data_IF_977981764574
#
_entry.id   IF_977981764574
#
_cell.length_a   1.000
_cell.length_b   1.000
_cell.length_c   1.000
_cell.angle_alpha   90.00
_cell.angle_beta   90.00
_cell.angle_gamma   90.00
#
_symmetry.space_group_name_H-M   'P 1'
#
loop_
_entity.id
_entity.type
_entity.pdbx_description
1 polymer ?
#
# COMPACT_ATOMS: atom_id res chain seq x y z
N UNK A 1 -52.57 -20.60 6.21
CA UNK A 1 -51.85 -19.06 6.99
C UNK A 1 -50.58 -19.51 7.59
N UNK A 2 -51.05 -20.83 8.22
CA UNK A 2 -49.70 -21.35 9.35
C UNK A 2 -48.53 -21.55 8.46
N UNK A 3 -48.41 -22.31 7.67
CA UNK A 3 -47.31 -23.20 6.86
C UNK A 3 -46.51 -21.80 5.85
N UNK A 4 -47.37 -21.28 5.16
CA UNK A 4 -46.71 -20.31 5.03
C UNK A 4 -45.97 -19.07 5.55
N UNK A 5 -46.67 -18.56 6.47
CA UNK A 5 -45.77 -17.92 7.55
C UNK A 5 -44.54 -18.65 7.99
N UNK A 6 -44.88 -20.30 8.33
CA UNK A 6 -43.39 -20.43 8.57
C UNK A 6 -42.50 -20.70 7.23
N UNK A 7 -42.93 -21.05 6.26
CA UNK A 7 -42.05 -20.87 4.87
C UNK A 7 -41.25 -19.15 5.11
N UNK A 8 -41.73 -18.02 5.52
CA UNK A 8 -41.46 -16.80 4.91
C UNK A 8 -40.38 -16.70 6.30
N UNK A 9 -40.69 -17.07 7.25
CA UNK A 9 -39.97 -16.81 8.73
C UNK A 9 -38.79 -17.91 8.38
N UNK A 10 -38.71 -18.81 7.95
CA UNK A 10 -37.54 -19.74 7.60
C UNK A 10 -36.98 -18.52 6.55
N UNK A 11 -37.31 -18.11 5.88
CA UNK A 11 -36.32 -17.42 4.50
C UNK A 11 -36.10 -15.99 5.11
N UNK A 12 -36.46 -15.74 6.12
CA UNK A 12 -36.18 -14.15 6.71
C UNK A 12 -34.44 -13.85 6.48
N UNK A 13 -33.65 -15.31 7.44
CA UNK A 13 -32.38 -15.12 7.31
C UNK A 13 -31.56 -16.61 7.07
N UNK A 14 -30.48 -16.92 6.12
CA UNK A 14 -30.45 -17.58 5.84
C UNK A 14 -28.80 -17.74 5.58
N UNK A 15 -28.21 -18.77 6.02
CA UNK A 15 -26.41 -18.93 6.19
C UNK A 15 -26.36 -19.36 4.99
N UNK A 16 -25.42 -19.33 4.25
CA UNK A 16 -25.05 -19.83 3.11
C UNK A 16 -23.26 -19.47 2.60
N UNK A 17 -22.54 -19.68 1.14
CA UNK A 17 -21.66 -19.13 0.47
C UNK A 17 -21.58 -18.63 -0.74
N UNK A 18 -21.20 -17.53 -1.24
CA UNK A 18 -21.22 -17.06 -2.02
C UNK A 18 -20.64 -18.47 -3.34
N UNK A 19 -21.42 -18.87 -4.32
CA UNK A 19 -21.52 -19.61 -5.41
C UNK A 19 -21.25 -19.14 -6.80
N UNK A 20 -21.83 -17.61 -7.22
CA UNK A 20 -20.93 -17.16 -7.93
C UNK A 20 -21.01 -15.47 -7.96
N UNK A 21 -20.00 -14.62 -8.30
CA UNK A 21 -19.65 -13.36 -8.28
C UNK A 21 -19.78 -13.07 -9.71
N UNK A 22 -20.73 -11.65 -9.91
CA UNK A 22 -20.86 -11.04 -11.00
C UNK A 22 -20.51 -9.58 -10.77
N UNK A 23 -18.90 -9.34 -11.34
CA UNK A 23 -18.02 -7.64 -11.02
C UNK A 23 -19.05 -6.60 -11.57
N UNK A 24 -19.48 -6.92 -12.87
CA UNK A 24 -19.40 -6.04 -13.50
C UNK A 24 -21.10 -5.60 -13.14
N UNK A 25 -22.14 -5.68 -12.60
CA UNK A 25 -23.11 -5.67 -12.31
C UNK A 25 -23.56 -5.31 -10.54
N UNK A 26 -21.73 -5.91 -9.85
CA UNK A 26 -22.04 -6.14 -8.59
C UNK A 26 -22.72 -6.96 -7.56
N UNK A 27 -23.29 -7.96 -8.20
CA UNK A 27 -23.80 -9.15 -7.68
C UNK A 27 -23.47 -10.18 -7.44
N UNK A 28 -23.79 -11.23 -6.46
CA UNK A 28 -23.76 -12.46 -6.27
C UNK A 28 -24.56 -13.25 -6.48
N UNK A 29 -24.55 -14.87 -6.24
CA UNK A 29 -25.63 -15.95 -6.36
C UNK A 29 -25.14 -16.52 -4.94
N UNK A 30 -25.57 -17.34 -4.14
CA UNK A 30 -25.37 -17.67 -2.56
C UNK A 30 -25.90 -19.14 -2.94
N UNK A 31 -25.01 -19.89 -2.66
CA UNK A 31 -25.68 -21.20 -2.38
C UNK A 31 -26.09 -21.70 -0.91
N UNK A 32 -27.38 -22.06 -1.07
CA UNK A 32 -28.43 -21.87 0.43
C UNK A 32 -28.45 -23.27 0.76
N UNK A 33 -28.08 -24.00 0.70
CA UNK A 33 -28.01 -25.80 1.28
C UNK A 33 -28.17 -26.11 -0.79
N UNK A 34 -29.15 -27.07 -0.80
CA UNK A 34 -29.05 -27.31 -2.50
C UNK A 34 -29.78 -26.77 -3.12
N UNK A 35 -30.26 -25.45 -2.67
CA UNK A 35 -30.74 -24.10 -3.56
C UNK A 35 -29.79 -22.95 -3.78
N UNK A 36 -29.62 -22.12 -5.28
CA UNK A 36 -28.72 -21.50 -5.41
C UNK A 36 -29.71 -19.87 -5.14
N UNK A 37 -29.41 -18.82 -5.41
CA UNK A 37 -30.19 -17.49 -4.95
C UNK A 37 -30.50 -17.39 -6.72
N UNK A 38 -31.04 -16.21 -7.04
CA UNK A 38 -30.74 -15.51 -7.88
C UNK A 38 -29.32 -14.10 -7.90
N UNK A 39 -29.36 -13.17 -8.95
CA UNK A 39 -27.98 -12.54 -8.72
C UNK A 39 -28.74 -11.11 -7.57
N UNK A 40 -27.96 -11.38 -6.20
CA UNK A 40 -28.64 -10.38 -4.97
C UNK A 40 -27.53 -9.36 -5.36
N UNK A 41 -27.90 -8.27 -4.38
CA UNK A 41 -27.04 -7.23 -3.84
C UNK A 41 -26.51 -8.05 -2.67
N UNK A 42 -25.02 -7.01 -2.61
CA UNK A 42 -24.30 -7.68 -1.32
C UNK A 42 -23.76 -6.29 -0.68
N UNK A 43 -23.80 -6.36 0.80
CA UNK A 43 -22.95 -4.98 1.61
C UNK A 43 -21.35 -4.77 1.53
N UNK A 44 -21.36 -3.67 1.46
CA UNK A 44 -20.17 -3.17 1.27
C UNK A 44 -19.64 -2.39 2.61
N UNK A 45 -18.76 -2.11 3.08
CA UNK A 45 -18.34 -1.62 4.38
C UNK A 45 -19.00 -0.22 4.43
N UNK A 46 -18.99 0.61 3.55
CA UNK A 46 -19.67 1.73 3.51
C UNK A 46 -19.90 2.35 1.89
N UNK A 47 -20.96 2.35 1.52
CA UNK A 47 -21.57 2.96 0.25
C UNK A 47 -22.41 4.31 0.35
N UNK A 48 -21.94 5.15 0.72
CA UNK A 48 -22.44 6.51 1.12
C UNK A 48 -21.63 7.76 0.16
N UNK A 49 -21.19 8.82 0.79
CA UNK A 49 -20.07 10.26 0.21
C UNK A 49 -19.06 9.25 0.17
N UNK A 50 -18.84 8.15 0.79
CA UNK A 50 -17.41 7.04 0.94
C UNK A 50 -17.96 6.09 0.79
N UNK A 51 -17.31 5.67 0.36
CA UNK A 51 -17.66 3.77 -0.38
C UNK A 51 -16.45 2.94 -0.93
N UNK A 52 -16.34 1.64 -0.51
CA UNK A 52 -15.48 0.63 -0.20
C UNK A 52 -16.13 0.00 -1.38
N UNK A 53 -15.07 -0.61 -2.39
CA UNK A 53 -15.55 -1.71 -3.62
C UNK A 53 -14.03 -2.67 -2.65
N UNK A 54 -15.18 -3.91 -2.62
CA UNK A 54 -14.24 -5.24 -2.32
C UNK A 54 -15.43 -6.09 -3.09
N UNK A 55 -15.28 -6.48 -4.23
CA UNK A 55 -16.57 -8.03 -4.31
C UNK A 55 -15.90 -9.22 -3.23
N UNK A 56 -16.99 -9.88 -3.20
CA UNK A 56 -17.16 -11.04 -2.17
C UNK A 56 -16.24 -12.41 -3.27
N UNK A 57 -15.47 -12.95 -2.71
CA UNK A 57 -14.96 -13.90 -3.25
C UNK A 57 -15.88 -15.97 -3.22
N UNK A 58 -15.80 -16.12 -4.61
CA UNK A 58 -16.42 -17.48 -4.39
C UNK A 58 -15.99 -18.37 -3.15
N UNK A 59 -16.66 -19.00 -2.43
CA UNK A 59 -17.13 -20.05 -0.76
C UNK A 59 -16.97 -19.06 0.10
N UNK A 60 -17.10 -17.41 -0.05
CA UNK A 60 -16.62 -16.73 1.32
C UNK A 60 -18.60 -16.92 1.45
N UNK A 61 -18.05 -17.35 3.06
CA UNK A 61 -19.23 -17.67 4.05
C UNK A 61 -20.14 -15.88 4.05
N UNK A 62 -21.51 -16.24 3.89
CA UNK A 62 -22.54 -15.10 3.70
C UNK A 62 -23.98 -15.32 4.67
N UNK A 63 -24.42 -14.39 4.98
CA UNK A 63 -25.62 -14.32 5.60
C UNK A 63 -26.65 -13.93 3.94
N UNK A 64 -27.79 -14.35 3.87
CA UNK A 64 -29.40 -13.41 3.15
C UNK A 64 -30.11 -13.04 4.08
N UNK A 65 -30.17 -11.79 3.63
CA UNK A 65 -31.34 -11.47 4.70
C UNK A 65 -32.73 -11.19 3.70
N UNK A 66 -33.70 -11.65 3.21
CA UNK A 66 -34.87 -11.49 2.63
C UNK A 66 -36.09 -10.99 3.16
N UNK A 67 -36.25 -9.86 2.98
CA UNK A 67 -37.43 -8.74 3.21
C UNK A 67 -38.60 -9.82 3.26
N UNK A 68 -39.89 -9.84 4.09
CA UNK A 68 -40.51 -10.40 4.16
C UNK A 68 -40.70 -12.24 3.15
N UNK A 69 -39.60 -12.66 3.96
CA UNK A 69 -39.18 -14.08 3.40
C UNK A 69 -39.31 -14.70 1.45
N UNK A 70 -38.74 -13.09 1.28
CA UNK A 70 -38.77 -13.36 -0.45
C UNK A 70 -37.23 -13.40 -0.50
N UNK A 71 -36.78 -14.53 -1.30
CA UNK A 71 -35.67 -14.93 -0.99
C UNK A 71 -35.00 -14.27 -2.81
N UNK A 72 -35.21 -13.87 -3.67
CA UNK A 72 -35.46 -13.38 -4.80
C UNK A 72 -35.00 -11.88 -4.78
N UNK A 73 -35.44 -11.44 -3.51
CA UNK A 73 -35.44 -9.96 -2.70
C UNK A 73 -33.98 -9.96 -1.88
N UNK A 74 -33.48 -10.90 -1.84
CA UNK A 74 -32.27 -10.83 -0.81
C UNK A 74 -31.30 -10.02 -0.64
N UNK A 75 -31.05 -9.58 0.58
CA UNK A 75 -29.72 -9.02 0.78
C UNK A 75 -28.41 -9.77 1.18
N UNK A 76 -27.28 -9.93 0.23
CA UNK A 76 -26.48 -10.34 0.70
C UNK A 76 -25.34 -9.44 1.87
N UNK A 77 -25.16 -10.17 3.21
CA UNK A 77 -23.18 -9.92 4.01
C UNK A 77 -23.11 -10.56 4.57
N UNK A 78 -21.64 -10.30 3.60
CA UNK A 78 -20.18 -11.09 3.73
C UNK A 78 -19.30 -10.63 4.76
N UNK A 79 -18.40 -11.70 4.85
CA UNK A 79 -17.49 -11.20 6.30
C UNK A 79 -17.43 -12.45 7.48
N UNK A 80 -18.28 -13.33 7.24
CA UNK A 80 -18.28 -14.41 7.95
C UNK A 80 -16.54 -15.50 8.05
N UNK A 81 -15.52 -15.69 8.81
CA UNK A 81 -14.60 -16.39 8.84
C UNK A 81 -14.81 -17.77 8.79
N UNK A 82 -14.08 -18.81 7.93
CA UNK A 82 -14.39 -20.16 7.46
C UNK A 82 -12.92 -20.69 7.55
N UNK A 83 -13.07 -22.08 7.63
CA UNK A 83 -11.55 -23.07 7.16
C UNK A 83 -11.12 -22.52 6.32
N UNK A 84 -11.85 -22.29 4.72
CA UNK A 84 -11.52 -21.86 3.61
C UNK A 84 -10.59 -20.29 3.35
N UNK A 85 -11.55 -19.36 4.30
CA UNK A 85 -11.19 -18.17 4.52
C UNK A 85 -10.97 -17.59 6.15
N UNK A 86 -9.97 -18.00 6.52
CA UNK A 86 -9.93 -17.69 8.21
C UNK A 86 -9.54 -16.01 8.04
N UNK A 87 -9.31 -15.97 9.50
CA UNK A 87 -8.98 -14.76 10.22
C UNK A 87 -7.45 -13.94 9.29
N UNK A 88 -7.15 -13.01 9.17
CA UNK A 88 -6.13 -13.42 8.42
C UNK A 88 -4.84 -12.88 9.54
N UNK A 89 -5.14 -12.74 11.16
CA UNK A 89 -4.58 -12.20 11.86
C UNK A 89 -4.70 -12.80 13.30
N UNK A 90 -4.36 -12.54 14.69
CA UNK A 90 -5.13 -13.75 15.88
C UNK A 90 -4.30 -12.35 17.18
N UNK A 91 -3.39 -11.18 16.96
CA UNK A 91 -3.45 -10.54 17.90
C UNK A 91 -4.42 -9.69 17.70
N UNK A 92 -4.56 -8.91 19.16
CA UNK A 92 -5.88 -8.16 19.56
C UNK A 92 -5.29 -7.10 19.58
N UNK A 93 -4.13 -6.76 19.09
CA UNK A 93 -3.29 -5.47 18.61
C UNK A 93 -3.39 -5.15 17.19
N UNK A 94 -3.46 -6.20 16.49
CA UNK A 94 -3.43 -5.84 14.86
C UNK A 94 -4.95 -5.25 13.80
N UNK A 95 -4.64 -4.61 13.42
CA UNK A 95 -5.85 -4.52 12.08
C UNK A 95 -4.94 -4.49 10.87
N UNK A 96 -5.53 -5.86 10.09
CA UNK A 96 -4.62 -6.82 9.19
C UNK A 96 -5.48 -6.68 7.90
N UNK A 97 -5.04 -6.47 5.98
CA UNK A 97 -6.23 -6.68 5.44
C UNK A 97 -4.71 -7.64 4.09
N UNK A 98 -5.27 -8.34 3.93
CA UNK A 98 -4.51 -9.32 3.50
C UNK A 98 -5.16 -9.80 1.61
N UNK A 99 -4.26 -9.67 0.73
CA UNK A 99 -4.70 -9.29 -0.92
C UNK A 99 -4.38 -11.44 -1.32
N UNK A 100 -5.25 -11.69 -2.03
CA UNK A 100 -5.06 -13.02 -2.64
C UNK A 100 -3.42 -13.05 -3.37
N UNK A 101 -2.97 -12.00 -3.62
CA UNK A 101 -1.20 -12.52 -4.61
C UNK A 101 -0.07 -12.39 -2.98
N UNK A 102 -0.99 -11.96 -2.20
CA UNK A 102 0.23 -12.06 -0.90
C UNK A 102 0.90 -10.85 -0.20
N UNK A 103 0.07 -9.86 -1.01
CA UNK A 103 0.16 -8.26 -0.50
C UNK A 103 -0.44 -8.29 1.08
N UNK A 104 -0.01 -7.61 1.97
CA UNK A 104 -0.41 -6.93 3.12
C UNK A 104 -0.66 -5.71 3.58
N UNK A 105 -1.41 -4.90 4.03
CA UNK A 105 -1.61 -3.70 5.12
C UNK A 105 -1.81 -4.46 6.76
N UNK A 106 -0.92 -3.73 7.42
CA UNK A 106 -0.81 -4.04 8.62
C UNK A 106 -0.33 -3.00 9.65
N UNK A 107 -1.57 -2.59 10.53
CA UNK A 107 -1.28 -1.96 11.70
C UNK A 107 -1.28 -2.36 12.61
N UNK A 108 -0.11 -2.72 14.15
CA UNK A 108 0.21 -3.20 15.29
C UNK A 108 -0.12 -1.67 16.06
N UNK A 109 -1.12 -1.74 16.96
CA UNK A 109 -1.29 -0.58 17.90
C UNK A 109 -0.56 -0.53 19.03
N UNK A 110 0.12 -1.84 19.57
CA UNK A 110 0.96 -1.89 21.05
C UNK A 110 2.11 -1.07 20.56
N UNK A 111 2.82 -1.21 19.30
CA UNK A 111 3.89 -0.91 18.44
C UNK A 111 4.00 0.07 17.65
N UNK A 112 2.84 0.63 17.87
CA UNK A 112 2.56 1.79 16.74
C UNK A 112 3.12 1.72 15.71
N UNK A 113 2.86 0.78 14.70
CA UNK A 113 3.90 0.55 13.78
C UNK A 113 2.74 -0.01 12.60
N UNK A 114 2.84 0.69 11.55
CA UNK A 114 2.30 0.89 9.45
C UNK A 114 3.22 -0.72 9.06
N UNK A 115 3.26 -1.45 8.41
CA UNK A 115 4.04 -2.64 7.88
C UNK A 115 3.08 -2.63 6.40
N UNK A 116 3.54 -2.02 4.92
CA UNK A 116 2.97 -2.85 3.93
C UNK A 116 4.25 -3.57 3.39
N UNK A 117 3.30 -4.82 2.62
CA UNK A 117 4.25 -5.52 2.43
C UNK A 117 4.06 -6.52 1.23
N UNK A 118 4.86 -7.78 0.47
CA UNK A 118 4.16 -8.16 -1.04
C UNK A 118 3.74 -7.63 -2.04
N UNK A 119 3.69 -6.00 -2.07
CA UNK A 119 3.43 -5.16 -3.33
C UNK A 119 4.56 -5.50 -4.37
N UNK A 120 4.31 -5.16 -5.76
CA UNK A 120 4.87 -4.82 -6.72
C UNK A 120 5.19 -3.45 -6.46
N UNK A 121 4.60 -2.39 -6.86
CA UNK A 121 4.48 -1.14 -6.99
C UNK A 121 3.96 -0.65 -6.11
N UNK A 122 3.78 0.69 -5.50
CA UNK A 122 3.83 1.94 -4.95
C UNK A 122 3.45 3.51 -5.84
N UNK A 123 2.48 3.89 -5.46
CA UNK A 123 2.35 5.59 -6.02
C UNK A 123 1.42 6.37 -4.83
N UNK A 124 2.23 7.45 -5.02
CA UNK A 124 1.54 8.20 -4.42
C UNK A 124 1.71 10.03 -4.78
N UNK A 125 0.52 10.38 -5.27
CA UNK A 125 0.36 11.55 -6.19
C UNK A 125 -0.47 12.54 -5.53
N UNK A 126 -0.13 13.48 -4.98
CA UNK A 126 -0.80 14.98 -4.01
C UNK A 126 -0.41 15.96 -4.95
N UNK A 127 -1.29 17.01 -5.33
CA UNK A 127 -1.65 18.08 -6.36
C UNK A 127 -0.50 19.40 -5.31
N UNK A 128 -0.07 19.24 -4.26
CA UNK A 128 0.69 20.03 -3.75
C UNK A 128 1.90 19.37 -3.15
N UNK A 129 2.40 18.78 -2.28
CA UNK A 129 2.87 18.17 -1.56
C UNK A 129 3.01 16.73 -1.18
N UNK A 130 4.30 16.42 -1.04
CA UNK A 130 4.17 15.04 -0.13
C UNK A 130 5.06 15.40 1.22
N UNK A 131 4.90 15.09 2.23
CA UNK A 131 6.01 15.56 3.29
C UNK A 131 6.01 14.02 4.26
N UNK A 132 7.64 13.84 4.55
CA UNK A 132 7.84 12.84 5.24
C UNK A 132 8.14 13.27 6.78
N UNK A 133 7.66 13.45 7.42
CA UNK A 133 8.59 13.74 8.77
C UNK A 133 8.93 12.76 9.70
N UNK A 134 10.13 12.41 9.57
CA UNK A 134 10.65 11.62 10.12
C UNK A 134 12.07 11.40 10.64
N UNK A 135 12.60 11.06 12.38
CA UNK A 135 13.66 11.26 12.20
C UNK A 135 15.04 10.55 11.76
N UNK A 136 14.43 9.82 10.28
CA UNK A 136 15.19 8.90 9.70
C UNK A 136 14.19 8.05 8.24
N UNK A 137 14.36 8.41 7.25
CA UNK A 137 14.15 7.74 5.51
C UNK A 137 15.43 6.71 5.30
N UNK A 138 14.77 5.60 4.98
CA UNK A 138 15.83 4.85 4.51
C UNK A 138 15.54 4.10 2.91
N UNK A 139 16.15 4.48 2.03
CA UNK A 139 15.84 3.97 0.89
C UNK A 139 17.19 3.19 0.46
N UNK A 140 16.65 1.36 0.35
CA UNK A 140 17.74 0.41 -0.26
C UNK A 140 18.12 0.52 -1.69
N UNK A 141 17.37 0.77 -2.69
CA UNK A 141 17.15 0.95 -4.14
C UNK A 141 17.91 1.94 -4.46
N UNK A 142 17.46 2.25 -5.57
CA UNK A 142 18.03 3.72 -6.08
C UNK A 142 17.28 4.89 -6.70
N UNK A 143 17.25 5.63 -5.69
CA UNK A 143 15.86 7.33 -5.76
C UNK A 143 16.77 8.25 -6.62
N UNK A 144 16.08 8.38 -7.30
CA UNK A 144 15.83 9.17 -8.99
C UNK A 144 15.19 10.56 -8.26
N UNK A 145 15.76 11.84 -8.72
CA UNK A 145 14.84 13.08 -8.53
C UNK A 145 14.86 13.30 -9.47
N UNK A 146 13.80 13.56 -10.21
CA UNK A 146 13.55 13.76 -12.00
C UNK A 146 14.06 15.76 -11.83
N UNK A 147 13.48 16.05 -10.56
CA UNK A 147 13.79 17.91 -10.75
C UNK A 147 14.89 17.95 -9.59
N UNK A 148 15.04 19.75 -9.08
CA UNK A 148 15.96 19.82 -7.92
C UNK A 148 15.86 18.86 -6.59
N UNK A 149 16.65 18.33 -6.40
CA UNK A 149 17.14 18.05 -5.26
C UNK A 149 17.46 18.79 -4.23
N UNK A 150 17.18 19.60 -3.30
CA UNK A 150 17.58 20.47 -2.11
C UNK A 150 17.84 19.69 -0.80
N UNK A 151 19.30 19.78 -0.47
CA UNK A 151 19.74 19.40 1.40
C UNK A 151 20.08 20.46 2.05
N UNK A 152 19.76 20.29 2.99
CA UNK A 152 20.31 21.45 4.20
C UNK A 152 21.40 20.73 5.48
N UNK A 153 21.89 19.94 5.66
CA UNK A 153 22.78 19.00 6.60
C UNK A 153 23.98 18.65 5.95
N UNK A 154 23.71 18.80 4.36
CA UNK A 154 24.83 18.08 3.44
C UNK A 154 24.59 17.60 2.67
N UNK A 155 25.54 16.53 1.96
CA UNK A 155 25.32 15.38 1.50
C UNK A 155 26.94 14.44 1.87
N UNK A 156 26.25 13.19 1.92
CA UNK A 156 27.48 12.39 2.30
C UNK A 156 27.41 11.40 2.10
N UNK A 157 28.32 10.37 0.99
CA UNK A 157 27.97 9.10 -0.02
C UNK A 157 29.61 8.01 0.18
N UNK A 158 29.39 7.01 -0.16
CA UNK A 158 30.21 6.21 -0.43
C UNK A 158 30.07 5.00 -1.85
N UNK A 159 31.07 4.78 -2.17
CA UNK A 159 30.75 3.58 -3.18
C UNK A 159 30.49 2.19 -2.78
N UNK A 160 29.52 1.75 -2.85
CA UNK A 160 29.19 0.14 -2.62
C UNK A 160 30.08 -0.45 -4.01
N UNK A 161 30.00 -1.68 -4.02
CA UNK A 161 31.18 -2.27 -4.91
C UNK A 161 30.51 -2.09 -6.50
N UNK A 162 31.70 -2.12 -7.15
CA UNK A 162 31.11 -1.35 -8.74
C UNK A 162 30.53 0.36 -8.58
N UNK A 163 30.39 1.12 -7.48
CA UNK A 163 29.88 2.43 -7.64
C UNK A 163 30.66 3.03 -7.88
N UNK A 164 30.27 4.26 -8.54
CA UNK A 164 30.98 5.45 -8.61
C UNK A 164 29.96 6.97 -8.30
N UNK A 165 30.27 7.66 -7.59
CA UNK A 165 30.02 9.30 -7.96
C UNK A 165 30.28 9.99 -9.19
N UNK A 166 29.08 10.17 -9.87
CA UNK A 166 29.40 11.09 -11.21
C UNK A 166 28.61 11.94 -11.15
N UNK A 167 28.91 13.43 -11.43
CA UNK A 167 28.11 14.82 -11.82
C UNK A 167 28.56 14.75 -13.18
N UNK A 168 27.53 15.08 -13.75
CA UNK A 168 27.95 15.53 -15.36
C UNK A 168 26.90 16.70 -15.91
N UNK A 169 27.48 17.62 -16.20
CA UNK A 169 27.12 18.98 -16.26
C UNK A 169 27.57 19.87 -15.54
N UNK A 170 27.71 21.23 -15.47
CA UNK A 170 28.15 22.62 -14.75
C UNK A 170 27.93 22.37 -13.17
N UNK A 171 29.19 22.11 -12.69
CA UNK A 171 29.07 22.32 -10.85
C UNK A 171 29.67 23.66 -10.61
N UNK A 172 28.65 24.31 -9.64
CA UNK A 172 28.94 25.52 -9.26
C UNK A 172 29.03 25.31 -7.95
N UNK A 173 30.89 25.43 -7.17
CA UNK A 173 30.50 25.08 -5.88
C UNK A 173 30.96 26.56 -5.01
N UNK A 174 29.92 27.41 -4.45
CA UNK A 174 30.18 28.66 -3.71
C UNK A 174 30.40 28.44 -2.40
N UNK A 175 31.46 29.13 -1.63
CA UNK A 175 31.70 29.45 -0.10
C UNK A 175 32.45 27.71 0.53
N UNK A 176 33.52 28.27 0.67
CA UNK A 176 34.30 27.18 1.28
C UNK A 176 35.48 26.56 0.30
N UNK A 177 35.81 25.36 0.33
CA UNK A 177 36.87 25.11 0.03
C UNK A 177 36.22 23.37 -0.44
N UNK A 178 36.51 23.02 -1.91
CA UNK A 178 36.56 21.75 -2.65
C UNK A 178 37.95 21.14 -2.52
N UNK A 179 37.79 20.28 -1.73
CA UNK A 179 39.45 19.53 -1.21
C UNK A 179 39.24 18.14 -1.12
N UNK A 180 40.38 17.73 -1.74
CA UNK A 180 40.24 16.20 -2.37
C UNK A 180 41.56 15.46 -1.83
N UNK A 181 41.47 14.64 -0.58
CA UNK A 181 42.43 14.41 0.19
C UNK A 181 43.40 15.33 0.30
N UNK A 182 42.89 16.34 0.92
CA UNK A 182 43.84 17.72 1.19
C UNK A 182 44.11 18.69 0.44
N UNK A 183 44.05 18.63 -1.03
CA UNK A 183 44.26 19.32 -1.99
C UNK A 183 43.02 20.36 -2.08
N UNK A 184 43.60 21.32 -2.37
CA UNK A 184 41.98 22.43 -2.53
C UNK A 184 42.17 22.87 -3.68
N UNK A 185 41.12 22.77 -4.34
CA UNK A 185 41.25 23.04 -5.68
C UNK A 185 41.79 24.75 -6.24
N UNK A 186 41.31 25.42 -5.14
CA UNK A 186 41.43 27.15 -5.62
C UNK A 186 42.59 27.53 -5.03
N UNK A 187 43.26 27.04 -4.41
CA UNK A 187 44.12 27.37 -3.48
C UNK A 187 45.60 26.49 -3.69
N UNK A 188 45.77 25.24 -4.33
CA UNK A 188 46.99 24.21 -4.16
C UNK A 188 48.12 25.01 -5.22
N UNK A 189 49.19 24.92 -4.86
CA UNK A 189 50.42 24.99 -5.45
C UNK A 189 51.28 24.15 -5.80
N UNK A 190 52.65 24.10 -6.39
CA UNK A 190 53.60 22.96 -7.00
C UNK A 190 54.77 23.72 -6.37
N UNK A 191 55.87 23.12 -6.58
CA UNK A 191 56.88 23.36 -6.59
C UNK A 191 57.78 23.00 -8.02
N UNK A 192 58.59 24.18 -8.34
CA UNK A 192 58.50 24.48 -9.29
C UNK A 192 59.93 24.03 -9.85
N UNK A 193 60.47 23.82 -11.35
CA UNK A 193 61.76 22.86 -11.56
C UNK A 193 62.89 23.71 -11.04
N UNK A 194 63.18 24.81 -10.43
CA UNK A 194 64.10 25.77 -10.52
C UNK A 194 63.88 26.37 -8.84
N UNK A 195 63.16 25.33 -8.38
CA UNK A 195 63.14 25.57 -6.60
C UNK A 195 62.56 26.32 -5.95
N UNK A 196 61.66 27.22 -6.80
CA UNK A 196 60.50 27.93 -6.21
C UNK A 196 59.17 27.35 -5.98
N UNK A 197 57.96 28.31 -5.57
CA UNK A 197 56.97 27.42 -5.67
C UNK A 197 55.85 28.22 -6.97
N UNK A 198 55.16 27.62 -7.40
CA UNK A 198 53.84 28.46 -8.14
C UNK A 198 52.91 29.30 -7.38
N UNK A 199 52.20 30.16 -8.60
CA UNK A 199 51.28 30.72 -7.90
C UNK A 199 49.89 30.02 -7.52
N UNK A 200 48.94 29.82 -7.14
CA UNK A 200 47.45 29.58 -7.21
C UNK A 200 47.04 29.45 -8.45
N UNK A 201 46.15 28.36 -8.81
CA UNK A 201 45.24 28.38 -10.06
C UNK A 201 44.76 29.89 -10.18
N UNK A 202 44.24 30.65 -11.18
CA UNK A 202 43.50 31.76 -11.73
C UNK A 202 42.10 31.23 -12.67
#
# INVERSE_FOLDING_TARGET
MQAEHNRQIANLIKQGNIAQVNPSECRVRVALGELTSDWLPYFVPCAGGVSVHRPPSVGENCIVISPSGETANGLVLCGLMSTAFPSPAQSADETVITFPDGARFEYNHAASSLHISGIQTATVQASQAITFDTPQATFTGKLTVENLLTYLSGMAGSNGTGGSTTISGDLQHIGGALSSNGVVLHSHTHTGDSGGTTGAPQ
#
